data_IF_468378135734
#
_entry.id   IF_468378135734
#
_cell.length_a   1.000
_cell.length_b   1.000
_cell.length_c   1.000
_cell.angle_alpha   90.00
_cell.angle_beta   90.00
_cell.angle_gamma   90.00
#
_symmetry.space_group_name_H-M   'P 1'
#
loop_
_entity.id
_entity.type
_entity.pdbx_description
1 polymer ?
#
# COMPACT_ATOMS: atom_id res chain seq x y z
N UNK A 1 2.06 2.10 16.69
CA UNK A 1 2.31 1.00 15.95
C UNK A 1 3.05 1.02 14.85
N UNK A 2 4.09 1.33 14.76
CA UNK A 2 5.02 1.10 13.57
C UNK A 2 5.23 -0.31 13.10
N UNK A 3 4.51 0.27 11.87
CA UNK A 3 5.14 -1.18 11.08
C UNK A 3 6.31 -1.33 10.46
N UNK A 4 7.25 -2.46 11.28
CA UNK A 4 8.73 -2.63 10.26
C UNK A 4 8.57 -2.92 8.95
N UNK A 5 9.67 -1.91 8.44
CA UNK A 5 10.26 -2.56 6.84
C UNK A 5 10.60 -3.94 7.26
N UNK A 6 10.52 -4.48 6.15
CA UNK A 6 11.12 -5.71 5.76
C UNK A 6 11.98 -5.75 4.23
N UNK A 7 13.23 -6.94 4.64
CA UNK A 7 13.17 -7.08 3.10
C UNK A 7 12.29 -8.15 2.22
N UNK A 8 11.81 -7.64 1.32
CA UNK A 8 11.40 -8.34 0.39
C UNK A 8 10.63 -7.93 -0.82
N UNK A 9 9.35 -8.66 -1.31
CA UNK A 9 9.31 -8.29 -2.79
C UNK A 9 7.77 -7.07 -2.80
N UNK A 10 8.03 -6.35 -4.11
CA UNK A 10 7.05 -5.25 -3.61
C UNK A 10 5.69 -6.19 -4.67
N UNK A 11 4.86 -6.10 -4.18
CA UNK A 11 3.57 -6.95 -4.86
C UNK A 11 2.67 -5.90 -5.55
N UNK A 12 3.06 -4.54 -5.23
CA UNK A 12 2.59 -3.34 -6.44
C UNK A 12 3.23 -3.57 -7.85
N UNK A 13 2.54 -3.13 -8.76
CA UNK A 13 3.18 -2.58 -9.92
C UNK A 13 4.52 -2.64 -10.16
N UNK A 14 5.82 -2.58 -9.79
CA UNK A 14 7.07 -2.00 -9.56
C UNK A 14 7.36 -3.31 -9.92
N UNK A 15 6.96 -4.60 -8.92
CA UNK A 15 7.63 -5.83 -9.04
C UNK A 15 9.09 -6.15 -8.58
N UNK A 16 9.83 -4.96 -7.88
CA UNK A 16 11.05 -5.36 -7.51
C UNK A 16 11.02 -6.28 -6.28
N UNK A 17 12.05 -7.28 -5.87
CA UNK A 17 12.47 -7.82 -5.59
C UNK A 17 14.52 -7.43 -4.28
N UNK A 18 13.91 -8.31 -3.31
CA UNK A 18 15.27 -7.71 -2.43
C UNK A 18 15.13 -6.19 -1.95
N UNK A 19 13.91 -6.00 -1.98
CA UNK A 19 13.89 -4.25 -1.40
C UNK A 19 13.12 -4.27 0.01
N UNK A 20 13.27 -2.88 0.77
CA UNK A 20 12.77 -2.60 2.19
C UNK A 20 11.37 -2.67 1.30
N UNK A 21 10.10 -3.10 2.15
CA UNK A 21 9.25 -2.80 1.77
C UNK A 21 8.04 -3.15 3.21
N UNK A 22 7.39 -2.21 3.10
CA UNK A 22 5.88 -2.37 4.60
C UNK A 22 4.73 -3.31 4.36
N UNK A 23 4.51 -3.66 5.22
CA UNK A 23 2.84 -4.21 5.10
C UNK A 23 1.85 -3.43 4.73
N UNK A 24 0.91 -3.45 4.12
CA UNK A 24 -0.30 -2.61 3.85
C UNK A 24 -1.47 -3.19 4.27
N UNK A 25 -1.69 -4.66 4.39
CA UNK A 25 -3.42 -5.21 4.88
C UNK A 25 -3.05 -6.71 4.21
N UNK A 26 -3.95 -7.45 4.64
CA UNK A 26 -4.17 -8.65 3.76
C UNK A 26 -4.83 -8.06 2.57
N UNK A 27 -4.40 -9.46 1.49
CA UNK A 27 -5.01 -9.19 0.09
C UNK A 27 -5.86 -10.32 0.55
N UNK A 28 -7.15 -10.35 -0.11
CA UNK A 28 -8.00 -11.21 -0.32
C UNK A 28 -7.87 -12.04 -1.69
N UNK A 29 -8.12 -13.50 -1.60
CA UNK A 29 -8.48 -14.16 -3.02
C UNK A 29 -8.76 -15.81 -2.53
N UNK A 30 -9.94 -15.82 -3.49
CA UNK A 30 -10.83 -17.14 -3.42
C UNK A 30 -10.77 -17.42 -1.90
N UNK A 31 -11.29 -16.71 -1.05
CA UNK A 31 -11.16 -16.78 0.38
C UNK A 31 -10.23 -16.87 1.53
N UNK A 32 -9.09 -16.68 0.69
CA UNK A 32 -7.81 -16.79 0.86
C UNK A 32 -7.05 -15.43 1.31
N UNK A 33 -6.14 -15.54 2.29
CA UNK A 33 -5.65 -14.08 2.89
C UNK A 33 -4.13 -14.30 2.54
N UNK A 34 -3.20 -13.43 1.77
CA UNK A 34 -1.73 -13.02 1.74
C UNK A 34 -1.91 -11.86 1.90
N UNK A 35 -0.27 -11.87 2.86
CA UNK A 35 0.30 -10.53 3.20
C UNK A 35 0.63 -9.86 1.87
N UNK A 36 0.06 -8.69 1.98
CA UNK A 36 0.35 -7.19 0.26
C UNK A 36 1.43 -6.42 1.08
N UNK A 37 2.41 -6.28 0.06
CA UNK A 37 3.86 -5.72 0.74
C UNK A 37 3.90 -4.37 -0.37
N UNK A 38 4.82 -3.45 -0.05
CA UNK A 38 4.94 -2.30 -0.63
C UNK A 38 6.32 -1.41 -0.87
N UNK A 39 6.98 -1.24 -1.23
CA UNK A 39 8.43 -0.70 -1.66
C UNK A 39 7.61 1.02 -1.41
N UNK A 40 8.64 1.59 -0.68
CA UNK A 40 8.92 2.97 -0.23
C UNK A 40 7.93 4.17 -1.55
N UNK A 41 8.74 3.78 -2.76
CA UNK A 41 8.37 4.82 -3.95
C UNK A 41 6.80 4.54 -4.30
N UNK A 42 6.87 2.72 -4.16
CA UNK A 42 5.10 2.66 -5.00
C UNK A 42 3.99 2.61 -3.70
N UNK A 43 4.10 2.95 -2.46
CA UNK A 43 3.72 3.50 -1.25
C UNK A 43 3.84 4.63 -1.25
N UNK A 44 4.18 5.65 -1.63
CA UNK A 44 4.09 7.17 -2.18
C UNK A 44 3.20 7.68 -2.66
N UNK A 45 3.06 6.95 -3.83
CA UNK A 45 2.23 7.10 -5.03
C UNK A 45 1.32 6.64 -4.71
N UNK A 46 0.77 5.57 -4.35
CA UNK A 46 -0.61 5.04 -3.42
C UNK A 46 -1.04 6.07 -2.35
N UNK A 47 -0.30 6.59 -1.24
CA UNK A 47 -0.57 7.96 -0.85
C UNK A 47 -1.41 8.94 -1.60
N UNK A 48 -0.71 9.14 -2.55
CA UNK A 48 -0.46 10.38 -3.15
C UNK A 48 -2.36 9.81 -4.03
N UNK A 49 -2.75 9.00 -4.63
CA UNK A 49 -3.84 8.54 -5.57
C UNK A 49 -5.23 8.27 -4.12
N UNK A 50 -4.68 7.89 -2.93
CA UNK A 50 -5.69 8.13 -1.90
C UNK A 50 -5.82 9.40 -1.63
N UNK A 51 -5.13 10.15 -0.75
CA UNK A 51 -4.67 11.98 -0.97
C UNK A 51 -5.84 12.51 -2.22
N UNK A 52 -5.70 12.56 -3.19
CA UNK A 52 -6.86 13.14 -4.46
C UNK A 52 -7.91 12.69 -4.11
N UNK A 53 -8.08 11.05 -4.04
CA UNK A 53 -9.25 11.11 -4.30
C UNK A 53 -10.44 11.21 -2.70
N UNK A 54 -9.70 10.98 -1.56
CA UNK A 54 -10.04 12.01 -0.76
C UNK A 54 -10.60 13.57 -0.02
N UNK A 55 -9.79 14.07 -1.48
CA UNK A 55 -9.94 15.74 -1.85
C UNK A 55 -10.95 16.05 -2.54
N UNK A 56 -11.05 15.27 -3.31
CA UNK A 56 -12.38 15.40 -3.99
C UNK A 56 -13.51 14.64 -3.65
N UNK A 57 -13.71 13.61 -2.67
CA UNK A 57 -14.61 13.50 -2.01
C UNK A 57 -14.89 14.00 -0.53
N UNK A 58 -14.37 14.91 -0.51
CA UNK A 58 -14.82 15.86 0.53
C UNK A 58 -15.84 16.05 0.24
N UNK A 59 -17.27 16.13 1.35
CA UNK A 59 -18.32 16.72 1.34
C UNK A 59 -17.96 18.23 1.85
N UNK A 60 -18.75 19.18 1.02
CA UNK A 60 -18.65 20.48 1.64
C UNK A 60 -18.80 20.49 3.16
N UNK A 61 -18.35 20.61 3.89
CA UNK A 61 -18.61 20.22 5.19
C UNK A 61 -19.83 21.00 6.04
N UNK A 62 -21.09 20.95 5.95
CA UNK A 62 -22.61 21.74 6.25
C UNK A 62 -22.03 22.19 7.28
#
# INVERSE_FOLDING_TARGET
>A
MEWPWITGDCWLGCGRTGVLVIWLGPVQWDGQHAPFYACEPCLDRLKAQAFAYFMERRPASA
#
